data_IF_541808712912
#
_entry.id   IF_541808712912
#
_cell.length_a   1.000
_cell.length_b   1.000
_cell.length_c   1.000
_cell.angle_alpha   90.00
_cell.angle_beta   90.00
_cell.angle_gamma   90.00
#
_symmetry.space_group_name_H-M   'P 1'
#
loop_
_entity.id
_entity.type
_entity.pdbx_description
1 polymer ?
#
# COMPACT_ATOMS: atom_id res chain seq x y z
N UNK A 1 5.36 6.48 29.31
CA UNK A 1 5.93 6.21 28.11
C UNK A 1 7.44 5.88 27.69
N UNK A 2 7.53 4.13 26.89
CA UNK A 2 8.67 4.55 25.93
C UNK A 2 8.90 5.49 25.00
N UNK A 3 10.04 5.78 25.01
CA UNK A 3 10.55 7.18 23.28
C UNK A 3 10.79 6.50 22.81
N UNK A 4 10.06 6.43 21.26
CA UNK A 4 10.36 5.65 20.41
C UNK A 4 11.50 6.03 19.81
N UNK A 5 12.19 7.28 19.89
CA UNK A 5 13.44 7.52 19.43
C UNK A 5 14.82 6.55 20.21
N UNK A 6 14.00 5.90 21.06
CA UNK A 6 14.86 4.58 21.81
C UNK A 6 15.11 3.17 21.57
N UNK A 7 14.16 3.58 20.59
CA UNK A 7 13.84 2.06 19.66
C UNK A 7 15.01 1.59 19.14
N UNK A 8 15.62 0.59 18.83
CA UNK A 8 16.97 -0.17 18.67
C UNK A 8 16.32 -0.71 17.29
N UNK A 9 17.07 -0.96 16.24
CA UNK A 9 16.98 -1.94 15.24
C UNK A 9 18.33 -2.43 14.77
N UNK A 10 18.14 -3.40 13.67
CA UNK A 10 19.73 -4.08 12.95
C UNK A 10 19.67 -2.96 11.65
N UNK A 11 20.81 -2.73 11.32
CA UNK A 11 21.13 -2.02 10.31
C UNK A 11 22.38 -2.93 9.31
N UNK A 12 22.57 -3.08 8.27
CA UNK A 12 23.37 -3.54 7.01
C UNK A 12 24.40 -3.01 6.32
N UNK A 13 25.39 -3.39 6.12
CA UNK A 13 26.41 -2.85 4.90
C UNK A 13 25.45 -2.34 3.68
N UNK A 14 26.61 -1.63 2.92
CA UNK A 14 25.69 -1.27 1.85
C UNK A 14 26.11 -1.86 0.36
N UNK A 15 25.66 -3.32 0.62
CA UNK A 15 25.42 -4.36 0.36
C UNK A 15 24.49 -5.46 0.83
N UNK A 16 22.88 -5.31 -0.43
CA UNK A 16 21.70 -5.85 -0.21
C UNK A 16 22.10 -7.50 0.15
N UNK A 17 22.94 -8.24 -0.88
CA UNK A 17 23.46 -9.32 -0.71
C UNK A 17 24.14 -10.25 0.94
N UNK A 18 24.23 -8.88 1.51
CA UNK A 18 24.85 -9.14 2.96
C UNK A 18 23.95 -9.22 3.45
N UNK A 19 23.18 -10.37 4.21
CA UNK A 19 22.46 -10.47 5.30
C UNK A 19 22.70 -10.81 6.25
N UNK A 20 24.31 -10.26 7.07
CA UNK A 20 24.56 -10.02 8.63
C UNK A 20 24.15 -8.79 8.87
N UNK A 21 23.84 -8.48 10.08
CA UNK A 21 23.57 -7.15 10.27
C UNK A 21 25.21 -6.68 10.82
N UNK A 22 25.61 -5.51 10.62
CA UNK A 22 26.90 -4.74 11.25
C UNK A 22 26.53 -4.02 12.58
N UNK A 23 25.33 -4.01 13.32
CA UNK A 23 24.91 -3.12 14.33
C UNK A 23 23.77 -2.59 14.43
N UNK A 24 23.36 -2.07 15.51
CA UNK A 24 22.18 -1.67 15.74
C UNK A 24 21.83 -0.20 15.87
N UNK A 25 21.13 0.47 15.57
CA UNK A 25 20.86 1.94 15.45
C UNK A 25 19.27 2.33 16.00
N UNK A 26 19.44 3.77 16.87
CA UNK A 26 18.23 4.35 17.17
C UNK A 26 17.77 4.75 16.41
N UNK A 27 16.16 4.76 16.58
CA UNK A 27 15.44 5.66 15.46
C UNK A 27 15.69 7.25 15.45
N UNK A 28 16.27 7.66 16.37
CA UNK A 28 16.60 8.69 16.19
C UNK A 28 17.94 9.09 15.46
N UNK A 29 18.91 8.38 15.82
CA UNK A 29 19.77 8.14 14.82
C UNK A 29 19.43 7.73 13.13
N UNK A 30 18.85 6.82 13.19
CA UNK A 30 17.83 6.73 11.86
C UNK A 30 17.55 7.76 10.95
N UNK A 31 16.09 8.39 11.60
CA UNK A 31 16.06 10.32 11.64
C UNK A 31 16.99 10.98 11.10
N UNK A 32 17.54 11.35 12.09
CA UNK A 32 18.79 11.63 11.90
C UNK A 32 19.87 11.79 10.72
N UNK A 33 19.58 10.48 10.18
CA UNK A 33 21.18 9.87 9.05
C UNK A 33 20.00 10.21 7.94
N UNK A 34 18.39 10.25 7.31
CA UNK A 34 17.95 10.22 6.19
C UNK A 34 17.69 11.98 6.53
N UNK A 35 17.08 13.28 7.59
CA UNK A 35 17.64 14.41 7.64
C UNK A 35 18.69 15.05 6.96
N UNK A 36 20.13 14.34 7.37
CA UNK A 36 21.62 14.98 7.38
C UNK A 36 22.16 13.71 7.10
N UNK A 37 22.15 13.20 5.75
CA UNK A 37 23.58 12.21 5.30
C UNK A 37 24.88 12.58 5.50
N UNK A 38 26.13 11.71 5.20
CA UNK A 38 27.09 11.80 4.83
C UNK A 38 27.21 12.57 3.48
N UNK A 39 27.79 13.56 3.20
CA UNK A 39 28.10 14.57 1.95
C UNK A 39 28.26 13.56 0.87
N UNK A 40 28.68 12.46 1.30
CA UNK A 40 29.14 11.39 -0.02
C UNK A 40 28.42 10.70 -0.50
N UNK A 41 26.77 10.45 0.85
CA UNK A 41 26.22 9.29 0.68
C UNK A 41 25.07 10.05 -0.18
N UNK A 42 25.49 11.77 -0.16
CA UNK A 42 24.42 12.72 -0.79
C UNK A 42 24.38 12.72 -2.12
N UNK A 43 25.36 12.29 -2.93
CA UNK A 43 25.99 12.03 -4.22
C UNK A 43 25.55 11.12 -4.44
N UNK A 44 25.23 9.93 -4.03
CA UNK A 44 24.49 8.77 -4.33
C UNK A 44 22.72 8.73 -4.44
N UNK A 45 22.44 10.28 -3.69
CA UNK A 45 20.88 10.35 -3.99
C UNK A 45 20.62 10.90 -4.72
N UNK A 46 21.70 11.65 -5.08
CA UNK A 46 21.40 12.72 -6.35
C UNK A 46 21.77 11.93 -7.70
N UNK A 47 22.24 10.70 -7.78
CA UNK A 47 22.94 10.24 -8.83
C UNK A 47 21.37 8.94 -9.29
N UNK A 48 20.80 8.47 -7.86
CA UNK A 48 19.66 8.07 -7.71
C UNK A 48 17.96 8.42 -8.27
N UNK A 49 18.17 9.75 -8.49
CA UNK A 49 17.09 10.51 -8.49
C UNK A 49 17.74 10.99 -9.79
N UNK A 50 18.61 11.38 -10.60
CA UNK A 50 18.78 11.68 -11.67
C UNK A 50 18.67 10.27 -12.79
N UNK A 51 18.84 8.85 -12.26
CA UNK A 51 19.02 7.29 -12.96
C UNK A 51 16.97 7.41 -12.94
N UNK A 52 16.69 7.74 -12.05
CA UNK A 52 15.17 7.59 -11.81
C UNK A 52 14.27 8.93 -13.08
N UNK A 53 14.90 9.79 -13.14
CA UNK A 53 13.88 10.72 -13.99
C UNK A 53 14.71 10.05 -15.55
N UNK A 54 15.81 9.79 -15.53
CA UNK A 54 16.00 9.32 -16.82
C UNK A 54 15.41 7.48 -16.96
N UNK A 55 14.59 7.35 -16.46
CA UNK A 55 13.89 5.98 -16.43
C UNK A 55 14.73 4.96 -15.95
N UNK A 56 16.32 5.30 -16.31
CA UNK A 56 17.12 3.73 -16.02
C UNK A 56 16.79 3.30 -14.54
N UNK A 57 16.12 1.92 -14.91
CA UNK A 57 15.82 1.26 -14.00
C UNK A 57 16.83 0.50 -13.08
N UNK A 58 17.74 -0.12 -14.06
CA UNK A 58 19.15 -0.75 -13.49
C UNK A 58 20.14 -0.15 -12.68
N UNK A 59 20.51 1.13 -13.50
CA UNK A 59 21.35 2.06 -13.18
C UNK A 59 20.84 2.49 -11.33
N UNK A 60 19.31 3.23 -11.21
CA UNK A 60 19.02 3.04 -9.91
C UNK A 60 19.13 2.14 -8.99
N UNK A 61 18.60 0.61 -9.50
CA UNK A 61 18.92 -0.67 -8.92
C UNK A 61 20.26 -0.98 -8.20
N UNK A 62 21.09 -0.64 -8.91
CA UNK A 62 22.69 -0.85 -8.85
C UNK A 62 22.87 0.21 -8.21
N UNK A 63 22.91 1.39 -7.64
CA UNK A 63 22.82 2.67 -6.99
C UNK A 63 22.51 2.37 -5.48
N UNK A 64 20.83 2.02 -5.48
CA UNK A 64 20.22 2.03 -4.62
C UNK A 64 20.96 0.94 -3.28
N UNK A 65 21.57 -0.64 -4.18
CA UNK A 65 22.06 -1.57 -3.65
C UNK A 65 23.51 -1.12 -3.20
N UNK A 66 24.09 0.24 -3.16
CA UNK A 66 25.44 0.66 -2.30
C UNK A 66 24.61 1.63 -1.00
N UNK A 67 23.79 1.59 -0.82
CA UNK A 67 23.10 1.93 0.23
C UNK A 67 23.25 1.29 2.02
N UNK A 68 23.10 1.52 2.80
CA UNK A 68 22.81 1.36 3.64
C UNK A 68 21.28 0.85 3.62
N UNK A 69 20.89 -0.68 4.49
CA UNK A 69 19.82 -0.81 4.65
C UNK A 69 19.47 -1.14 6.10
N UNK A 70 17.95 -1.16 6.51
CA UNK A 70 17.13 -1.01 7.94
C UNK A 70 16.53 -1.61 7.98
N UNK A 71 16.24 -2.99 9.42
CA UNK A 71 14.95 -3.51 9.33
C UNK A 71 13.84 -2.96 10.64
N UNK A 72 13.61 -1.87 10.46
CA UNK A 72 12.71 -1.41 11.47
C UNK A 72 11.71 -1.73 12.66
N UNK A 73 11.32 -3.24 11.70
CA UNK A 73 9.99 -3.84 12.34
C UNK A 73 10.71 -4.81 12.80
N UNK A 74 11.46 -5.29 13.21
CA UNK A 74 12.09 -6.62 14.25
C UNK A 74 13.24 -6.45 14.73
N UNK A 75 13.65 -7.55 15.56
CA UNK A 75 14.80 -7.63 16.03
C UNK A 75 15.31 -8.82 16.17
N UNK A 76 16.38 -8.93 15.64
CA UNK A 76 16.98 -10.32 15.18
C UNK A 76 18.30 -10.68 16.02
N UNK A 77 18.74 -12.19 16.30
CA UNK A 77 19.32 -12.49 16.93
C UNK A 77 20.93 -12.34 16.59
N UNK A 78 21.01 -11.13 15.75
CA UNK A 78 22.38 -11.46 15.09
C UNK A 78 22.99 -11.97 13.59
N UNK A 79 22.74 -13.15 13.54
CA UNK A 79 23.04 -13.91 12.89
C UNK A 79 22.32 -13.44 11.26
N UNK A 80 21.33 -13.04 10.92
CA UNK A 80 21.04 -12.21 9.35
C UNK A 80 19.86 -12.38 9.31
N UNK A 81 19.51 -11.96 8.05
CA UNK A 81 18.18 -10.82 7.75
C UNK A 81 17.27 -12.57 7.48
N UNK A 82 16.92 -13.22 8.60
CA UNK A 82 15.37 -14.07 8.29
C UNK A 82 14.37 -14.01 9.25
N UNK A 83 12.84 -14.70 8.68
CA UNK A 83 12.42 -14.62 9.34
C UNK A 83 12.89 -15.56 11.08
N UNK A 84 13.55 -16.62 10.35
CA UNK A 84 13.96 -17.90 11.24
C UNK A 84 15.03 -16.88 12.39
N UNK A 85 15.64 -15.92 12.54
CA UNK A 85 16.09 -15.07 13.12
C UNK A 85 15.54 -13.90 13.77
N UNK A 86 13.79 -13.64 13.64
CA UNK A 86 13.23 -12.50 14.89
C UNK A 86 13.20 -13.63 15.65
N UNK A 87 13.75 -12.17 17.19
CA UNK A 87 13.08 -12.63 18.14
C UNK A 87 12.57 -12.13 18.99
N UNK A 88 12.01 -10.97 18.24
CA UNK A 88 10.76 -9.79 18.91
C UNK A 88 10.51 -8.94 17.31
N UNK A 89 9.61 -8.05 18.10
CA UNK A 89 9.04 -7.17 17.02
C UNK A 89 9.52 -5.70 17.66
N UNK A 90 9.18 -4.63 17.45
CA UNK A 90 10.15 -3.75 17.28
C UNK A 90 8.98 -2.46 18.16
N UNK A 91 7.34 -2.72 17.65
CA UNK A 91 6.70 -2.13 17.73
C UNK A 91 6.57 -0.60 16.88
N UNK A 92 7.40 -1.04 15.41
CA UNK A 92 7.37 -0.18 14.13
C UNK A 92 7.13 -0.74 13.24
N UNK A 93 6.12 -0.29 12.53
CA UNK A 93 5.05 -0.58 10.78
C UNK A 93 5.92 -0.02 9.77
N UNK A 94 6.82 0.03 8.50
CA UNK A 94 7.35 0.55 7.34
C UNK A 94 5.77 0.03 6.89
N UNK A 95 5.24 1.28 6.24
CA UNK A 95 4.54 1.62 4.97
C UNK A 95 5.16 2.00 3.67
N UNK A 96 5.16 1.74 2.35
CA UNK A 96 5.73 2.93 1.25
C UNK A 96 4.43 2.81 0.37
N UNK A 97 4.62 3.47 -0.52
CA UNK A 97 3.54 4.28 -1.36
C UNK A 97 5.26 4.60 -2.47
N UNK A 98 4.74 4.14 -3.55
CA UNK A 98 5.57 3.48 -4.66
C UNK A 98 5.73 4.36 -6.04
N UNK A 99 6.36 4.26 -7.08
CA UNK A 99 5.76 5.11 -8.31
C UNK A 99 5.15 6.81 -8.59
N UNK A 100 5.27 7.15 -7.55
CA UNK A 100 4.48 8.68 -7.63
C UNK A 100 5.30 9.60 -8.46
N UNK A 101 4.59 10.85 -8.65
CA UNK A 101 5.34 12.13 -9.68
C UNK A 101 5.62 12.68 -8.32
N UNK A 102 6.86 13.15 -8.75
CA UNK A 102 7.70 14.07 -7.42
C UNK A 102 6.57 15.15 -6.46
N UNK A 103 6.07 16.06 -7.05
CA UNK A 103 5.36 16.90 -6.41
C UNK A 103 3.84 16.28 -5.49
N UNK A 104 3.43 15.02 -6.28
CA UNK A 104 2.50 14.21 -5.32
C UNK A 104 3.09 13.67 -4.49
N UNK A 105 4.39 13.21 -4.60
CA UNK A 105 4.88 12.34 -3.37
C UNK A 105 5.33 13.55 -2.04
N UNK A 106 5.43 15.06 -2.36
CA UNK A 106 5.45 15.79 -1.64
C UNK A 106 4.20 15.82 -0.47
N UNK A 107 3.18 15.91 -1.07
CA UNK A 107 1.83 16.27 -1.04
C UNK A 107 1.39 15.19 -0.08
N UNK A 108 1.55 14.36 -0.59
CA UNK A 108 0.82 12.82 0.43
C UNK A 108 1.55 12.36 1.63
N UNK A 109 2.81 12.43 1.49
CA UNK A 109 4.03 12.78 2.66
C UNK A 109 3.29 13.57 3.74
N UNK A 110 3.09 14.32 3.40
CA UNK A 110 2.89 15.73 4.62
C UNK A 110 0.95 15.31 4.87
N UNK A 111 0.22 14.96 3.93
CA UNK A 111 -0.81 14.85 4.21
C UNK A 111 -1.15 13.76 4.90
N UNK A 112 -0.42 12.36 4.77
CA UNK A 112 -0.62 11.21 5.65
C UNK A 112 -0.10 11.35 7.32
N UNK A 113 1.05 12.11 7.11
CA UNK A 113 1.54 12.56 8.65
C UNK A 113 0.47 13.29 8.96
N UNK A 114 0.01 14.63 9.01
CA UNK A 114 -1.11 14.98 9.85
C UNK A 114 -2.09 14.91 9.63
N UNK A 115 -2.63 14.13 8.65
CA UNK A 115 -4.07 13.20 9.20
C UNK A 115 -4.21 12.27 10.30
N UNK A 116 -2.88 11.23 10.08
CA UNK A 116 -2.85 9.76 10.90
C UNK A 116 -1.94 10.34 12.16
N UNK A 117 -2.55 10.02 13.04
CA UNK A 117 -1.49 11.15 14.21
C UNK A 117 -1.08 9.26 14.71
N UNK A 118 -0.93 8.19 14.44
CA UNK A 118 -0.16 7.30 14.64
C UNK A 118 1.12 6.94 13.77
N UNK A 119 1.10 7.95 12.79
CA UNK A 119 2.44 8.18 11.91
C UNK A 119 3.06 8.70 12.66
N UNK A 120 4.42 7.89 12.94
CA UNK A 120 5.71 8.21 13.49
C UNK A 120 6.72 9.34 12.80
N UNK A 121 6.95 8.84 11.96
CA UNK A 121 7.67 9.48 10.85
C UNK A 121 7.16 9.58 9.05
N UNK A 122 7.11 10.52 8.85
CA UNK A 122 7.07 10.22 7.03
C UNK A 122 8.20 10.89 6.45
N UNK A 123 8.81 10.60 5.39
CA UNK A 123 9.82 11.01 4.67
C UNK A 123 9.64 10.20 2.96
N UNK A 124 10.49 11.19 2.37
CA UNK A 124 10.65 10.84 0.67
C UNK A 124 11.48 9.31 0.18
N UNK A 125 11.20 8.74 -0.26
CA UNK A 125 12.04 7.28 -1.27
C UNK A 125 13.73 8.23 -1.65
N UNK A 126 14.14 6.98 -1.83
CA UNK A 126 15.80 7.58 -2.25
C UNK A 126 15.59 8.11 -3.61
N UNK A 127 14.55 7.88 -4.06
CA UNK A 127 14.15 8.25 -5.99
C UNK A 127 12.93 9.27 -5.94
N UNK A 128 12.98 10.27 -4.77
CA UNK A 128 11.84 11.02 -4.33
C UNK A 128 10.05 10.87 -5.22
N UNK A 129 10.43 9.54 -5.61
CA UNK A 129 9.06 9.08 -6.46
C UNK A 129 8.38 7.95 -6.09
N UNK A 130 8.22 8.18 -4.43
CA UNK A 130 7.65 7.23 -3.28
C UNK A 130 8.06 8.20 -1.96
N UNK A 131 6.87 7.84 -0.96
CA UNK A 131 6.56 8.13 0.52
C UNK A 131 6.97 6.62 1.09
N UNK A 132 7.40 7.09 2.67
CA UNK A 132 7.74 5.89 3.58
C UNK A 132 7.33 6.65 4.92
N UNK A 133 6.54 5.67 5.51
CA UNK A 133 6.08 5.92 6.58
C UNK A 133 6.31 5.14 7.54
N UNK A 134 6.66 5.50 8.98
CA UNK A 134 6.92 4.63 10.39
C UNK A 134 5.63 4.95 10.88
N UNK A 135 4.87 3.55 11.36
CA UNK A 135 3.65 3.55 12.09
C UNK A 135 3.62 3.52 13.24
N UNK A 136 3.30 3.41 14.61
CA UNK A 136 2.93 3.20 15.65
C UNK A 136 2.09 2.12 15.82
N UNK A 137 3.23 0.85 16.33
CA UNK A 137 2.38 -0.58 16.36
C UNK A 137 2.33 -1.36 17.69
N UNK A 138 1.70 -1.99 18.12
CA UNK A 138 1.55 -2.58 19.24
C UNK A 138 3.01 -3.77 18.75
N UNK A 139 3.93 -4.06 20.09
CA UNK A 139 4.77 -5.24 19.21
C UNK A 139 4.29 -6.53 19.38
N UNK A 140 4.06 -7.28 17.95
CA UNK A 140 3.62 -8.26 17.57
C UNK A 140 4.14 -9.47 18.36
N UNK A 141 3.41 -10.17 18.47
CA UNK A 141 3.57 -11.41 19.00
C UNK A 141 4.40 -12.82 17.76
N UNK A 142 3.85 -12.65 16.88
CA UNK A 142 4.03 -13.65 15.74
C UNK A 142 4.12 -12.89 14.42
N UNK A 143 4.95 -13.56 13.48
CA UNK A 143 4.73 -12.55 11.83
C UNK A 143 3.20 -12.26 11.45
N UNK A 144 2.56 -13.51 11.70
CA UNK A 144 0.58 -13.62 11.56
C UNK A 144 0.72 -12.32 12.45
N UNK A 145 0.76 -12.22 13.18
CA UNK A 145 0.32 -10.72 14.33
C UNK A 145 0.59 -9.49 13.36
N UNK A 146 1.72 -9.59 13.23
CA UNK A 146 2.38 -8.37 12.31
C UNK A 146 1.49 -8.02 11.15
N UNK A 147 1.50 -9.45 10.05
CA UNK A 147 0.61 -9.41 9.21
C UNK A 147 -0.78 -8.70 8.89
N UNK A 148 -1.53 -9.45 10.39
CA UNK A 148 -2.69 -9.28 10.58
C UNK A 148 -3.30 -7.27 11.14
N UNK A 149 -1.95 -7.18 11.27
CA UNK A 149 -1.83 -5.36 11.70
C UNK A 149 -2.02 -4.36 10.98
N UNK A 150 -0.54 -4.84 9.58
CA UNK A 150 -0.35 -4.12 8.31
C UNK A 150 -1.77 -4.51 7.45
N UNK A 151 -2.35 -5.70 7.62
CA UNK A 151 -3.59 -5.88 6.27
C UNK A 151 -4.74 -5.38 6.82
N UNK A 152 -4.81 -4.91 8.55
CA UNK A 152 -5.59 -3.78 9.30
C UNK A 152 -6.11 -2.50 8.71
N UNK A 153 -4.47 -2.03 8.38
CA UNK A 153 -3.79 -0.67 7.96
C UNK A 153 -4.63 -0.60 6.51
N UNK A 154 -4.15 -1.80 5.54
CA UNK A 154 -4.36 -1.55 4.42
C UNK A 154 -6.29 -1.79 4.02
N UNK A 155 -6.39 -1.86 5.00
CA UNK A 155 -7.94 -2.23 4.58
C UNK A 155 -8.63 -1.03 4.11
N UNK A 156 -7.78 0.07 4.75
CA UNK A 156 -7.96 1.38 5.17
C UNK A 156 -7.12 2.49 4.27
N UNK A 157 -6.07 2.12 4.01
CA UNK A 157 -5.15 2.79 2.91
C UNK A 157 -5.05 1.98 1.46
N UNK A 158 -5.03 1.01 1.15
CA UNK A 158 -5.23 0.38 -0.54
C UNK A 158 -5.76 1.55 -1.28
N UNK A 159 -6.03 2.24 -0.69
CA UNK A 159 -7.21 3.13 -2.28
C UNK A 159 -5.68 4.53 -2.27
N UNK A 160 -5.08 4.32 -1.54
CA UNK A 160 -3.73 5.19 -1.76
C UNK A 160 -3.29 5.01 -2.98
N UNK A 161 -2.66 6.04 -4.27
CA UNK A 161 -1.99 5.71 -5.19
C UNK A 161 -0.52 5.24 -4.60
N UNK A 162 -0.26 4.37 -5.12
CA UNK A 162 0.59 3.91 -5.38
C UNK A 162 1.39 2.89 -3.95
N UNK A 163 -0.19 2.72 -3.26
CA UNK A 163 0.36 1.90 -1.64
C UNK A 163 1.16 0.39 -2.06
N UNK A 164 2.17 0.46 -1.64
CA UNK A 164 3.10 -1.31 -1.60
C UNK A 164 2.46 -2.20 -0.79
N UNK A 165 2.15 -3.25 -0.90
CA UNK A 165 2.06 -4.43 -0.23
C UNK A 165 3.15 -5.29 0.53
N UNK A 166 4.30 -5.01 -0.18
CA UNK A 166 5.86 -5.61 0.10
C UNK A 166 5.98 -5.55 1.51
N UNK A 167 6.14 -4.15 2.18
CA UNK A 167 5.98 -4.09 3.55
C UNK A 167 5.59 -4.98 4.47
N UNK A 168 4.29 -6.11 4.14
CA UNK A 168 3.70 -6.76 4.90
C UNK A 168 4.90 -7.90 5.73
N UNK A 169 5.76 -8.33 4.58
CA UNK A 169 7.38 -8.75 5.39
C UNK A 169 7.79 -8.01 5.93
N UNK A 170 8.04 -8.16 7.59
CA UNK A 170 8.84 -7.93 8.39
C UNK A 170 10.10 -7.70 8.31
N UNK A 171 10.69 -8.49 7.68
CA UNK A 171 12.11 -8.67 7.63
C UNK A 171 12.52 -7.88 5.91
N UNK A 172 11.52 -7.23 5.36
CA UNK A 172 12.12 -6.19 3.96
C UNK A 172 12.82 -5.15 4.10
N UNK A 173 14.47 -5.34 3.65
CA UNK A 173 15.45 -4.71 4.01
C UNK A 173 14.78 -2.75 2.89
N UNK A 174 15.07 -2.46 4.10
CA UNK A 174 14.70 -0.70 3.80
C UNK A 174 15.72 0.15 3.79
N UNK A 175 16.08 0.95 2.45
CA UNK A 175 17.10 1.27 2.02
C UNK A 175 17.50 3.03 2.80
N UNK A 176 18.41 3.24 3.56
CA UNK A 176 18.34 4.80 3.45
C UNK A 176 18.38 5.29 2.62
N UNK A 177 17.88 6.56 3.22
CA UNK A 177 16.85 7.91 2.04
C UNK A 177 17.51 8.67 2.08
N UNK A 178 17.10 9.87 1.45
CA UNK A 178 17.54 11.04 2.00
C UNK A 178 16.55 12.41 1.67
N UNK A 179 15.92 12.87 3.14
CA UNK A 179 14.92 13.80 2.59
C UNK A 179 14.87 15.12 4.31
N UNK A 180 15.34 16.07 3.77
CA UNK A 180 15.23 17.47 4.40
C UNK A 180 14.08 18.07 5.13
N UNK A 181 13.37 17.36 4.87
CA UNK A 181 11.62 17.80 4.94
C UNK A 181 11.32 16.72 5.47
N UNK A 182 12.10 15.41 6.12
CA UNK A 182 11.52 14.30 6.90
C UNK A 182 10.44 15.35 8.36
N UNK A 183 9.50 14.99 8.52
CA UNK A 183 8.40 14.97 9.45
C UNK A 183 8.47 13.79 10.39
N UNK A 184 8.09 14.38 11.89
CA UNK A 184 8.28 12.93 12.59
C UNK A 184 7.55 13.81 14.06
N UNK A 185 6.74 12.94 14.96
CA UNK A 185 6.26 13.36 16.03
C UNK A 185 7.01 11.96 17.41
N UNK A 186 6.64 12.45 18.54
CA UNK A 186 7.17 11.98 19.73
C UNK A 186 5.43 11.69 20.31
N UNK A 187 4.72 12.22 20.19
CA UNK A 187 3.13 12.23 20.79
C UNK A 187 2.37 10.91 19.56
N UNK A 188 2.94 10.03 18.91
CA UNK A 188 2.09 9.14 18.11
C UNK A 188 1.29 8.35 18.59
N UNK A 189 -0.23 8.10 18.20
CA UNK A 189 -0.98 7.33 18.90
C UNK A 189 -0.53 6.01 18.29
N UNK A 190 -1.11 4.70 18.76
CA UNK A 190 -0.74 3.63 18.75
C UNK A 190 -2.11 2.71 17.42
N UNK A 191 -1.64 2.26 16.34
CA UNK A 191 -2.49 1.63 15.26
C UNK A 191 -2.31 0.19 15.79
N UNK A 192 -3.53 -0.17 16.69
CA UNK A 192 -3.95 -1.28 16.66
C UNK A 192 -4.75 -2.39 16.29
N UNK A 193 -5.51 -2.29 15.16
CA UNK A 193 -6.81 -2.54 14.15
C UNK A 193 -5.75 -3.76 13.61
N UNK A 194 -6.70 -4.76 13.57
CA UNK A 194 -6.20 -6.05 12.99
C UNK A 194 -7.00 -6.29 11.65
N UNK A 195 -6.38 -6.70 10.47
CA UNK A 195 -7.00 -7.09 9.60
C UNK A 195 -6.72 -8.84 9.23
N UNK A 196 -7.27 -8.99 8.00
CA UNK A 196 -7.56 -10.45 7.46
C UNK A 196 -6.93 -10.16 6.17
N UNK A 197 -5.83 -11.08 5.32
CA UNK A 197 -4.89 -10.63 4.43
C UNK A 197 -5.57 -10.62 2.85
N UNK A 198 -5.54 -9.79 2.54
CA UNK A 198 -6.27 -9.05 1.43
C UNK A 198 -6.18 -9.92 0.07
N UNK A 199 -4.88 -10.52 0.03
CA UNK A 199 -4.56 -11.60 -0.95
C UNK A 199 -5.15 -12.87 -0.80
N UNK A 200 -5.55 -13.17 0.79
CA UNK A 200 -6.99 -14.48 0.90
C UNK A 200 -8.08 -14.18 0.75
N UNK A 201 -8.31 -13.35 0.24
CA UNK A 201 -9.80 -14.07 -0.94
C UNK A 201 -9.69 -15.26 -0.99
N UNK A 202 -10.24 -16.05 0.72
CA UNK A 202 -10.23 -17.41 0.00
C UNK A 202 -11.38 -17.62 -1.03
N UNK A 203 -10.92 -17.68 -2.23
CA UNK A 203 -12.52 -18.28 -3.22
C UNK A 203 -13.06 -18.71 -2.28
N UNK A 204 -14.50 -18.30 -2.33
CA UNK A 204 -15.83 -18.62 -1.33
C UNK A 204 -15.92 -20.38 -1.56
N UNK A 205 -15.11 -21.00 -0.70
CA UNK A 205 -15.10 -22.54 -0.54
C UNK A 205 -16.80 -22.83 0.04
N UNK A 206 -17.28 -22.15 0.15
CA UNK A 206 -18.98 -22.16 0.54
C UNK A 206 -19.36 -23.20 -1.27
N UNK A 207 -20.55 -24.04 -0.77
CA UNK A 207 -21.68 -24.64 -1.95
C UNK A 207 -21.84 -23.35 -2.35
N UNK A 208 -21.38 -22.70 -3.50
CA UNK A 208 -21.83 -21.65 -4.24
C UNK A 208 -22.74 -21.84 -5.48
N UNK A 209 -23.70 -22.33 -5.76
CA UNK A 209 -24.29 -22.50 -6.69
C UNK A 209 -24.70 -21.45 -7.49
N UNK A 210 -24.06 -20.64 -8.36
CA UNK A 210 -24.00 -20.28 -9.75
C UNK A 210 -25.93 -19.97 -9.51
N UNK A 211 -26.59 -18.86 -10.26
CA UNK A 211 -28.39 -18.87 -10.54
C UNK A 211 -28.03 -19.61 -11.64
N UNK A 212 -29.12 -20.55 -11.96
CA UNK A 212 -29.67 -21.25 -12.74
C UNK A 212 -30.29 -20.62 -14.20
N UNK A 213 -30.82 -19.97 -13.27
CA UNK A 213 -31.51 -18.55 -14.48
C UNK A 213 -31.57 -17.27 -13.71
N UNK A 214 -31.34 -16.39 -14.40
CA UNK A 214 -31.13 -14.78 -14.38
C UNK A 214 -32.53 -14.05 -14.08
N UNK A 215 -33.22 -13.48 -13.38
CA UNK A 215 -34.49 -12.36 -13.47
C UNK A 215 -33.57 -11.01 -14.10
N UNK A 216 -34.39 -11.00 -15.11
CA UNK A 216 -34.17 -9.31 -15.58
C UNK A 216 -34.37 -7.95 -14.68
N UNK A 217 -35.04 -8.31 -13.93
CA UNK A 217 -35.57 -7.54 -12.98
C UNK A 217 -33.96 -7.07 -12.17
N UNK A 218 -33.01 -8.01 -11.55
CA UNK A 218 -32.05 -8.22 -10.81
C UNK A 218 -30.82 -7.22 -11.41
N UNK A 219 -30.48 -7.91 -12.98
CA UNK A 219 -29.73 -6.94 -13.90
C UNK A 219 -30.39 -5.72 -14.36
N UNK A 220 -31.71 -6.02 -13.79
CA UNK A 220 -32.03 -3.86 -14.46
C UNK A 220 -31.56 -3.14 -12.78
N UNK A 221 -31.84 -3.75 -11.98
CA UNK A 221 -31.56 -3.20 -10.61
C UNK A 221 -29.92 -2.85 -10.40
N UNK A 222 -29.02 -4.09 -10.49
CA UNK A 222 -27.38 -3.86 -10.90
C UNK A 222 -27.27 -2.77 -11.74
N UNK A 223 -28.16 -2.62 -12.86
CA UNK A 223 -27.63 -1.56 -13.71
C UNK A 223 -28.11 -0.22 -13.08
N UNK A 224 -28.88 -0.04 -12.57
CA UNK A 224 -29.74 0.98 -11.92
C UNK A 224 -28.53 1.85 -10.52
N UNK A 225 -28.16 0.47 -9.96
CA UNK A 225 -27.04 0.88 -9.01
C UNK A 225 -25.79 1.65 -9.56
N UNK A 226 -25.05 0.63 -10.38
CA UNK A 226 -23.97 1.24 -10.77
C UNK A 226 -24.22 2.74 -11.13
N UNK A 227 -25.18 2.91 -12.01
CA UNK A 227 -24.97 4.46 -12.66
C UNK A 227 -25.56 5.13 -11.71
N UNK A 228 -26.52 5.27 -11.00
CA UNK A 228 -26.25 5.63 -9.38
C UNK A 228 -25.00 6.24 -8.92
N UNK A 229 -23.55 5.26 -8.87
CA UNK A 229 -22.92 5.40 -8.64
C UNK A 229 -22.08 6.30 -9.48
N UNK A 230 -22.27 6.75 -10.81
CA UNK A 230 -21.63 7.44 -11.03
C UNK A 230 -22.18 8.53 -11.73
N UNK A 231 -23.67 8.46 -11.08
CA UNK A 231 -24.23 9.68 -11.33
C UNK A 231 -23.86 11.48 -10.79
N UNK A 232 -23.08 11.33 -9.71
CA UNK A 232 -22.68 12.58 -8.57
C UNK A 232 -21.28 12.22 -8.85
N UNK A 233 -20.45 11.86 -9.42
CA UNK A 233 -18.67 12.08 -9.27
C UNK A 233 -18.73 13.53 -9.33
N UNK A 234 -18.05 14.11 -8.77
CA UNK A 234 -17.16 15.12 -8.27
C UNK A 234 -16.11 15.60 -8.17
N UNK A 235 -15.32 14.27 -7.51
CA UNK A 235 -14.01 14.68 -6.77
C UNK A 235 -13.27 13.30 -6.79
N UNK A 236 -14.55 12.04 -6.32
CA UNK A 236 -14.11 10.88 -6.09
C UNK A 236 -13.96 9.58 -7.45
N UNK A 237 -13.53 10.45 -8.47
CA UNK A 237 -13.91 9.48 -9.89
C UNK A 237 -12.98 8.21 -9.58
N UNK A 238 -12.00 8.02 -9.06
CA UNK A 238 -11.32 6.83 -8.93
C UNK A 238 -11.38 5.59 -7.88
N UNK A 239 -11.68 6.24 -6.63
CA UNK A 239 -12.72 5.54 -5.93
C UNK A 239 -13.57 5.18 -6.25
N UNK A 240 -14.79 5.75 -7.36
CA UNK A 240 -15.95 4.93 -7.49
C UNK A 240 -15.81 4.11 -8.73
N UNK A 241 -14.84 4.22 -9.61
CA UNK A 241 -14.65 3.30 -10.97
C UNK A 241 -14.32 2.34 -9.85
N UNK A 242 -12.93 2.12 -9.12
CA UNK A 242 -12.69 1.33 -7.85
C UNK A 242 -13.41 -0.08 -7.61
N UNK A 243 -15.07 0.99 -6.81
CA UNK A 243 -15.85 0.39 -5.84
C UNK A 243 -16.99 -0.20 -6.72
N UNK A 244 -17.35 0.72 -8.00
CA UNK A 244 -18.10 -0.14 -8.79
C UNK A 244 -17.66 -1.15 -9.65
N UNK A 245 -16.56 -1.36 -10.06
CA UNK A 245 -15.73 -2.15 -10.66
C UNK A 245 -15.76 -3.84 -9.73
N UNK A 246 -15.54 -3.02 -9.01
CA UNK A 246 -15.60 -4.40 -7.41
C UNK A 246 -16.63 -4.93 -7.10
N UNK A 247 -17.92 -3.94 -6.93
CA UNK A 247 -18.88 -4.37 -7.24
C UNK A 247 -19.73 -5.22 -8.00
N UNK A 248 -19.45 -4.66 -9.38
CA UNK A 248 -19.87 -5.50 -10.61
C UNK A 248 -19.05 -6.85 -10.87
N UNK A 249 -18.03 -7.23 -10.39
CA UNK A 249 -17.04 -8.25 -9.93
C UNK A 249 -18.08 -9.46 -9.19
N UNK A 250 -18.41 -9.06 -8.17
CA UNK A 250 -18.98 -10.01 -7.02
C UNK A 250 -20.13 -10.43 -7.40
N UNK A 251 -20.91 -9.51 -8.66
CA UNK A 251 -22.57 -10.02 -9.00
C UNK A 251 -22.07 -11.22 -10.35
N UNK A 252 -20.96 -10.61 -11.05
CA UNK A 252 -21.05 -11.49 -12.15
C UNK A 252 -20.04 -12.74 -11.62
N UNK A 253 -19.66 -13.06 -10.72
CA UNK A 253 -19.26 -14.59 -9.93
C UNK A 253 -20.06 -14.75 -9.70
N UNK A 254 -21.49 -14.41 -9.13
CA UNK A 254 -22.69 -14.74 -8.40
C UNK A 254 -23.82 -15.26 -9.91
N UNK A 255 -23.48 -14.76 -10.92
CA UNK A 255 -24.11 -15.30 -11.86
C UNK A 255 -25.12 -14.61 -12.52
N UNK A 256 -25.07 -12.96 -12.19
CA UNK A 256 -26.38 -11.89 -12.60
C UNK A 256 -25.90 -11.43 -14.33
N UNK A 257 -24.99 -11.06 -14.55
CA UNK A 257 -24.02 -11.10 -16.09
C UNK A 257 -23.03 -11.53 -16.62
N UNK A 258 -22.57 -11.91 -17.53
CA UNK A 258 -21.40 -12.08 -17.78
C UNK A 258 -20.20 -11.27 -17.40
N UNK A 259 -18.51 -11.39 -17.74
CA UNK A 259 -18.34 -10.75 -17.52
C UNK A 259 -17.72 -9.92 -18.34
N UNK A 260 -17.84 -9.95 -19.81
CA UNK A 260 -17.74 -9.08 -20.62
C UNK A 260 -19.24 -8.14 -21.02
N UNK A 261 -19.96 -8.69 -20.57
CA UNK A 261 -21.32 -7.72 -20.40
C UNK A 261 -21.32 -6.64 -19.34
N UNK A 262 -20.69 -6.77 -17.78
CA UNK A 262 -20.43 -6.01 -17.09
C UNK A 262 -19.06 -5.24 -17.60
N UNK A 263 -18.04 -5.72 -17.82
CA UNK A 263 -16.89 -4.89 -18.67
C UNK A 263 -17.22 -3.73 -19.10
N UNK A 264 -18.24 -4.24 -20.86
CA UNK A 264 -18.82 -3.32 -21.61
C UNK A 264 -19.72 -2.11 -20.68
N UNK A 265 -20.42 -2.67 -20.00
CA UNK A 265 -21.40 -1.65 -19.18
C UNK A 265 -20.81 -0.41 -18.48
N UNK A 266 -19.77 -1.25 -17.79
CA UNK A 266 -18.39 -0.12 -16.84
C UNK A 266 -17.93 1.21 -17.49
N UNK A 267 -17.28 0.17 -18.81
CA UNK A 267 -16.90 1.14 -19.43
C UNK A 267 -18.03 2.15 -20.12
N UNK A 268 -18.92 2.04 -20.52
CA UNK A 268 -19.68 2.64 -20.91
C UNK A 268 -20.28 3.88 -20.29
N UNK A 269 -20.33 3.64 -18.75
CA UNK A 269 -20.16 4.53 -17.17
C UNK A 269 -19.04 4.99 -17.35
N UNK A 270 -17.73 4.94 -17.54
CA UNK A 270 -16.42 5.68 -17.44
C UNK A 270 -16.74 6.53 -18.66
N UNK A 271 -16.79 6.25 -19.63
CA UNK A 271 -16.69 7.07 -21.47
C UNK A 271 -18.16 8.46 -20.98
N UNK A 272 -19.39 7.72 -20.56
CA UNK A 272 -20.44 9.08 -20.47
C UNK A 272 -20.31 9.71 -19.16
N UNK A 273 -18.93 9.73 -18.38
CA UNK A 273 -18.66 10.67 -16.98
C UNK A 273 -18.18 11.33 -17.80
N UNK A 274 -18.46 12.62 -17.70
CA UNK A 274 -17.63 14.11 -18.32
C UNK A 274 -16.12 13.97 -17.14
N UNK A 275 -16.41 13.67 -15.85
CA UNK A 275 -14.70 14.08 -15.10
C UNK A 275 -14.09 13.02 -15.19
N UNK A 276 -14.28 11.96 -15.80
CA UNK A 276 -13.49 10.68 -15.90
C UNK A 276 -12.92 11.22 -17.23
N UNK A 277 -13.15 11.83 -18.09
CA UNK A 277 -12.67 11.81 -19.46
C UNK A 277 -11.53 12.34 -19.20
N UNK A 278 -10.25 13.16 -18.50
CA UNK A 278 -9.36 13.68 -18.60
C UNK A 278 -8.43 12.17 -18.38
N UNK A 279 -8.50 11.26 -17.86
CA UNK A 279 -8.04 9.69 -17.61
C UNK A 279 -8.45 8.57 -18.40
N UNK A 280 -9.17 8.54 -18.94
CA UNK A 280 -9.78 7.38 -19.34
C UNK A 280 -9.45 6.35 -19.78
N UNK A 281 -8.13 6.31 -20.16
CA UNK A 281 -7.13 4.68 -20.29
C UNK A 281 -7.09 4.20 -18.79
N UNK A 282 -6.34 5.31 -17.59
CA UNK A 282 -6.38 4.75 -16.53
C UNK A 282 -7.19 4.33 -16.05
N UNK A 283 -8.89 5.04 -16.13
CA UNK A 283 -9.81 4.46 -15.23
C UNK A 283 -10.36 2.63 -15.96
N UNK A 284 -10.52 2.65 -17.18
CA UNK A 284 -10.44 1.66 -18.07
C UNK A 284 -9.58 0.63 -17.43
N UNK A 285 -8.01 0.53 -17.07
CA UNK A 285 -7.30 -0.31 -16.70
C UNK A 285 -7.72 -0.58 -15.06
N UNK A 286 -7.94 0.50 -14.42
CA UNK A 286 -8.39 -0.11 -13.28
C UNK A 286 -9.76 -0.11 -13.12
N UNK A 287 -10.74 -0.41 -13.85
CA UNK A 287 -11.74 -1.07 -14.04
C UNK A 287 -11.71 -2.47 -14.24
N UNK A 288 -11.12 -3.06 -15.18
CA UNK A 288 -10.83 -4.42 -15.69
C UNK A 288 -9.95 -5.07 -14.24
N UNK A 289 -9.08 -4.71 -13.68
CA UNK A 289 -8.41 -5.02 -12.69
C UNK A 289 -9.41 -5.01 -11.47
N UNK A 290 -9.85 -4.02 -11.11
CA UNK A 290 -10.98 -4.62 -9.81
C UNK A 290 -12.48 -5.46 -10.09
N UNK A 291 -12.68 -5.45 -11.84
CA UNK A 291 -13.54 -6.27 -12.01
C UNK A 291 -13.39 -8.12 -11.44
N UNK A 292 -12.27 -8.02 -12.55
CA UNK A 292 -11.52 -9.39 -12.16
C UNK A 292 -11.21 -10.04 -10.53
N UNK A 293 -10.47 -8.58 -9.35
CA UNK A 293 -10.92 -9.21 -8.24
C UNK A 293 -12.05 -9.06 -7.19
N UNK A 294 -13.37 -8.60 -7.94
CA UNK A 294 -14.57 -8.32 -7.74
C UNK A 294 -14.73 -10.19 -7.45
N UNK A 295 -14.76 -10.37 -8.92
CA UNK A 295 -14.94 -12.11 -9.37
C UNK A 295 -14.68 -12.85 -8.14
N UNK A 296 -13.73 -12.79 -7.56
CA UNK A 296 -12.53 -13.48 -6.40
C UNK A 296 -14.10 -13.53 -5.26
N UNK A 297 -15.02 -13.02 -5.37
CA UNK A 297 -16.05 -13.32 -3.80
C UNK A 297 -17.49 -12.34 -4.81
N UNK A 298 -18.26 -13.50 -4.54
CA UNK A 298 -19.49 -13.47 -5.14
C UNK A 298 -20.24 -12.59 -4.23
N UNK A 299 -21.19 -11.51 -4.67
CA UNK A 299 -21.91 -11.09 -4.25
C UNK A 299 -24.05 -11.55 -4.49
N UNK A 300 -24.22 -11.54 -3.69
CA UNK A 300 -25.70 -11.78 -3.52
C UNK A 300 -26.76 -10.03 -3.72
N UNK A 301 -27.61 -9.87 -4.41
CA UNK A 301 -28.33 -8.86 -4.61
C UNK A 301 -29.42 -9.23 -2.92
N UNK A 302 -29.46 -7.93 -2.03
CA UNK A 302 -30.14 -8.18 -1.22
C UNK A 302 -32.13 -8.39 -1.26
N UNK A 303 -32.88 -8.98 -1.09
CA UNK A 303 -34.00 -8.96 -1.62
C UNK A 303 -34.66 -7.98 -0.55
N UNK A 304 -35.31 -6.88 -1.20
CA UNK A 304 -36.13 -5.88 -0.25
C UNK A 304 -37.01 -6.81 0.69
N UNK A 305 -36.80 -7.11 1.88
CA UNK A 305 -37.48 -7.36 3.37
C UNK A 305 -38.91 -6.11 2.35
N UNK A 306 -39.96 -6.94 2.45
CA UNK A 306 -41.26 -6.44 2.34
C UNK A 306 -42.42 -5.86 3.43
#
# INVERSE_FOLDING_TARGET
MENYLDIEFSYFPANIESKKPIGKVSLYNYLKAIKNPQPHIVEVFKAIEKASLEKNKELKDQLKAKLFYFLPCVELDGEGRSYTNVVGFSGLMIVDLDNLEVEFAKEIKEYLFYTYPFVIASFLSASKKGVKLLINVPKAKSIEEFKALFYGLMSQWQFYKGMDFTPKNAVLANYLTYDKELLYRLDATQWDKKGIQLDEFKVFEGDFEPLEEVDEKDVKKIKQILTSMFANISDAGHQTVRSASLIGGGWVAYGYMSHEEMEEFLFELIESTPYLQSKLKTYKATCVQMLNRGALAPIKIREDEE
#
